data_IF_722952415964
#
_entry.id   IF_722952415964
#
_cell.length_a   1.000
_cell.length_b   1.000
_cell.length_c   1.000
_cell.angle_alpha   90.00
_cell.angle_beta   90.00
_cell.angle_gamma   90.00
#
_symmetry.space_group_name_H-M   'P 1'
#
loop_
_entity.id
_entity.type
_entity.pdbx_description
1 polymer ?
#
# COMPACT_ATOMS: atom_id res chain seq x y z
N UNK A 1 -2.91 23.68 -24.02
CA UNK A 1 -2.46 24.03 -22.65
C UNK A 1 -2.77 23.04 -21.99
N UNK A 2 -1.73 22.85 -21.27
CA UNK A 2 -1.94 22.12 -20.07
C UNK A 2 -1.45 22.95 -18.64
N UNK A 3 -3.17 22.47 -18.05
CA UNK A 3 -3.09 22.93 -16.41
C UNK A 3 -2.83 22.20 -15.72
N UNK A 4 -1.43 21.78 -15.00
CA UNK A 4 -0.75 20.70 -14.16
C UNK A 4 -1.35 21.85 -12.62
N UNK A 5 -2.31 21.46 -11.97
CA UNK A 5 -3.16 21.15 -10.64
C UNK A 5 -1.44 20.92 -10.06
N UNK A 6 -0.50 21.89 -8.89
CA UNK A 6 0.50 21.50 -8.26
C UNK A 6 -0.10 20.82 -6.99
N UNK A 7 -1.25 19.81 -6.67
CA UNK A 7 -1.29 19.79 -5.46
C UNK A 7 -0.82 18.47 -4.39
N UNK A 8 -0.09 17.40 -5.55
CA UNK A 8 0.41 16.24 -5.03
C UNK A 8 2.43 16.34 -5.84
N UNK A 9 3.19 15.86 -4.30
CA UNK A 9 4.99 16.10 -4.57
C UNK A 9 5.17 14.69 -5.20
N UNK A 10 3.80 13.73 -5.55
CA UNK A 10 3.79 12.77 -6.59
C UNK A 10 4.29 12.49 -7.55
N UNK A 11 4.91 11.93 -8.43
CA UNK A 11 4.75 12.17 -9.79
C UNK A 11 4.46 10.38 -10.55
N UNK A 12 3.58 10.18 -11.28
CA UNK A 12 3.68 9.20 -11.68
C UNK A 12 4.39 8.64 -12.74
N UNK A 13 5.21 8.12 -13.63
CA UNK A 13 5.26 7.30 -14.90
C UNK A 13 5.26 5.86 -15.11
N UNK A 14 5.03 5.78 -16.06
CA UNK A 14 4.45 4.32 -16.68
C UNK A 14 5.34 4.08 -18.36
N UNK A 15 5.83 2.80 -18.37
CA UNK A 15 6.49 2.41 -19.79
C UNK A 15 4.93 1.32 -20.62
N UNK A 16 4.41 1.63 -21.54
CA UNK A 16 3.50 0.68 -22.32
C UNK A 16 4.65 0.44 -23.75
N UNK A 17 3.85 -0.60 -24.09
CA UNK A 17 4.50 -1.44 -25.51
C UNK A 17 4.30 -0.82 -26.93
N UNK A 18 4.20 -1.05 -27.84
CA UNK A 18 3.83 -0.46 -29.16
C UNK A 18 1.58 -0.60 -29.38
N UNK A 19 1.76 -1.93 -28.18
CA UNK A 19 0.19 -2.30 -28.44
C UNK A 19 -0.44 -1.41 -27.25
N UNK A 20 0.24 -0.82 -26.27
CA UNK A 20 -0.63 -0.09 -25.40
C UNK A 20 -0.39 -0.63 -23.92
N UNK A 21 0.07 -1.79 -24.00
CA UNK A 21 0.44 -2.75 -22.90
C UNK A 21 0.81 -1.73 -21.49
N UNK A 22 0.81 -1.55 -20.27
CA UNK A 22 1.67 -0.96 -19.28
C UNK A 22 2.91 -2.04 -19.03
N UNK A 23 4.20 -1.83 -19.46
CA UNK A 23 5.57 -2.92 -19.24
C UNK A 23 5.81 -2.45 -17.70
N UNK A 24 5.89 -1.25 -17.25
CA UNK A 24 6.65 -1.05 -15.95
C UNK A 24 5.47 0.40 -15.61
N UNK A 25 5.93 0.52 -14.44
CA UNK A 25 5.24 2.19 -13.47
C UNK A 25 5.73 2.12 -12.30
N UNK A 26 6.23 3.96 -12.13
CA UNK A 26 7.47 3.86 -11.15
C UNK A 26 6.51 5.09 -10.26
N UNK A 27 6.43 5.38 -9.12
CA UNK A 27 6.21 6.41 -8.14
C UNK A 27 7.27 7.51 -7.80
N UNK A 28 7.69 8.47 -7.96
CA UNK A 28 8.75 9.45 -8.25
C UNK A 28 7.85 10.62 -6.85
N UNK A 29 8.81 10.82 -6.17
CA UNK A 29 8.41 12.10 -5.06
C UNK A 29 9.37 13.10 -4.91
N UNK A 30 9.29 14.27 -5.58
CA UNK A 30 10.28 15.18 -5.25
C UNK A 30 11.19 15.83 -4.07
N UNK A 31 10.65 15.40 -2.87
CA UNK A 31 11.00 15.59 -1.92
C UNK A 31 11.82 14.45 -1.13
N UNK A 32 12.66 14.75 -0.15
CA UNK A 32 13.32 14.08 1.07
C UNK A 32 11.91 13.34 2.21
N UNK A 33 11.72 12.68 2.32
CA UNK A 33 10.91 11.85 3.11
C UNK A 33 10.74 13.23 4.46
N UNK A 34 11.17 12.89 5.26
CA UNK A 34 11.01 13.84 5.79
C UNK A 34 10.60 15.82 5.98
N UNK A 35 10.34 16.47 4.46
CA UNK A 35 9.87 17.11 3.98
C UNK A 35 9.06 17.04 3.13
N UNK A 36 8.39 15.94 2.70
CA UNK A 36 7.03 15.51 2.35
C UNK A 36 6.20 16.17 3.48
N UNK A 37 5.32 17.12 2.70
CA UNK A 37 3.91 17.42 3.76
C UNK A 37 2.44 16.12 3.42
N UNK A 38 2.78 14.82 4.16
CA UNK A 38 1.87 13.91 3.68
C UNK A 38 0.79 14.18 4.71
N UNK A 39 -0.35 13.86 3.93
CA UNK A 39 -1.90 13.88 4.27
C UNK A 39 -1.84 13.15 5.61
N UNK A 40 -1.86 13.42 7.05
CA UNK A 40 -2.95 12.99 7.65
C UNK A 40 -4.34 12.08 6.91
N UNK A 41 -3.98 10.48 7.50
CA UNK A 41 -5.09 9.59 7.14
C UNK A 41 -5.20 8.55 8.24
N UNK A 42 -6.61 7.59 7.56
CA UNK A 42 -6.73 6.26 8.27
C UNK A 42 -6.86 5.47 7.83
N UNK A 43 -6.20 4.45 7.17
CA UNK A 43 -6.27 3.25 6.69
C UNK A 43 -7.19 2.15 6.85
N UNK A 44 -8.52 1.87 6.28
CA UNK A 44 -9.37 1.08 6.55
C UNK A 44 -9.00 -0.34 6.16
N UNK A 45 -9.15 -1.28 6.65
CA UNK A 45 -8.66 -2.54 6.57
C UNK A 45 -9.84 -3.68 6.81
N UNK A 46 -10.14 -4.24 5.85
CA UNK A 46 -11.30 -5.94 5.94
C UNK A 46 -10.51 -6.78 5.58
N UNK A 47 -10.00 -7.95 6.39
CA UNK A 47 -9.53 -9.43 6.01
C UNK A 47 -10.31 -10.28 6.34
N UNK A 48 -9.99 -11.18 5.40
CA UNK A 48 -10.54 -12.72 5.22
C UNK A 48 -9.64 -13.47 5.44
N UNK A 49 -9.78 -14.76 6.53
CA UNK A 49 -9.37 -15.54 7.24
C UNK A 49 -9.56 -16.57 6.50
N UNK A 50 -8.57 -17.51 6.18
CA UNK A 50 -8.34 -18.60 6.16
C UNK A 50 -6.71 -19.55 6.38
N UNK A 51 -7.01 -20.87 6.68
CA UNK A 51 -5.88 -21.28 7.03
C UNK A 51 -4.90 -21.38 6.12
N UNK A 52 -3.07 -21.15 6.36
CA UNK A 52 -2.51 -20.62 5.57
C UNK A 52 -2.33 -19.51 4.50
N UNK A 53 -3.69 -18.95 4.67
CA UNK A 53 -3.35 -17.85 3.66
C UNK A 53 -4.82 -16.55 4.46
N UNK A 54 -4.59 -15.35 4.58
CA UNK A 54 -5.20 -14.19 4.76
C UNK A 54 -5.21 -13.54 3.67
N UNK A 55 -6.00 -12.92 3.15
CA UNK A 55 -6.97 -11.67 2.05
C UNK A 55 -6.86 -10.17 3.02
N UNK A 56 -6.11 -9.12 2.91
CA UNK A 56 -6.28 -8.00 3.17
C UNK A 56 -6.65 -7.00 1.96
N UNK A 57 -7.39 -6.95 2.40
CA UNK A 57 -7.92 -5.15 1.42
C UNK A 57 -7.77 -4.22 2.13
N UNK A 58 -6.89 -2.95 1.91
CA UNK A 58 -6.91 -1.85 2.42
C UNK A 58 -7.10 -0.65 1.22
N UNK A 59 -7.69 0.31 2.06
CA UNK A 59 -8.18 1.50 1.51
C UNK A 59 -7.95 2.70 2.28
N UNK A 60 -7.90 3.84 1.54
CA UNK A 60 -7.67 5.42 2.52
C UNK A 60 -8.53 6.53 1.75
N UNK A 61 -8.59 7.16 2.39
CA UNK A 61 -9.32 8.66 2.01
C UNK A 61 -8.30 9.36 1.35
N UNK A 62 -7.00 9.73 1.82
CA UNK A 62 -5.89 10.46 1.49
C UNK A 62 -4.86 9.58 0.88
N UNK A 63 -3.24 10.02 0.72
CA UNK A 63 -2.13 9.34 0.10
C UNK A 63 -1.46 8.89 1.38
N UNK A 64 -1.74 7.68 1.79
CA UNK A 64 -0.76 6.88 2.70
C UNK A 64 0.53 6.23 1.91
N UNK A 65 1.73 6.89 2.20
CA UNK A 65 3.71 6.48 1.85
C UNK A 65 3.67 5.49 2.54
N UNK A 66 4.22 4.69 1.63
CA UNK A 66 5.31 3.53 2.68
C UNK A 66 4.61 2.76 3.35
N UNK A 67 2.86 1.92 3.26
CA UNK A 67 2.15 1.45 3.70
C UNK A 67 2.52 0.22 4.06
N UNK A 68 3.13 -0.14 5.47
CA UNK A 68 3.53 -1.45 6.09
C UNK A 68 2.53 -1.80 6.45
N UNK A 69 2.26 -3.52 6.39
CA UNK A 69 1.96 -4.53 7.01
C UNK A 69 2.54 -5.67 8.31
N UNK A 70 2.44 -5.80 9.27
CA UNK A 70 3.27 -6.70 9.83
C UNK A 70 2.04 -7.74 10.56
N UNK A 71 2.58 -8.83 10.30
CA UNK A 71 1.94 -9.85 11.14
C UNK A 71 3.42 -10.54 11.98
N UNK A 72 2.57 -11.32 13.48
CA UNK A 72 3.96 -11.90 14.43
C UNK A 72 3.87 -12.93 14.36
N UNK A 73 4.25 -13.64 12.82
CA UNK A 73 4.44 -14.39 12.41
C UNK A 73 5.70 -14.75 11.55
N UNK A 74 6.86 -14.85 11.95
CA UNK A 74 8.08 -15.12 11.17
C UNK A 74 7.99 -15.85 9.91
N UNK A 75 8.79 -15.22 8.78
CA UNK A 75 8.89 -16.00 7.63
C UNK A 75 7.37 -15.66 7.14
N UNK A 76 6.81 -15.63 7.38
CA UNK A 76 5.33 -15.03 6.25
C UNK A 76 5.86 -14.39 5.27
N UNK A 77 4.92 -14.47 3.93
CA UNK A 77 5.20 -13.96 2.54
C UNK A 77 4.09 -13.32 2.36
N UNK A 78 4.30 -11.75 1.76
CA UNK A 78 3.02 -10.98 1.42
C UNK A 78 3.35 -10.99 -0.31
N UNK A 79 1.70 -10.84 -0.97
CA UNK A 79 2.11 -10.40 -2.15
C UNK A 79 2.58 -8.96 -2.82
N UNK A 80 2.38 -8.26 -1.86
CA UNK A 80 3.20 -6.52 -1.72
C UNK A 80 2.99 -6.46 -0.79
N UNK A 81 4.36 -5.09 -0.44
CA UNK A 81 4.21 -4.49 1.12
C UNK A 81 5.26 -3.10 0.96
N UNK A 82 5.14 -2.38 1.45
CA UNK A 82 6.23 -1.17 1.79
C UNK A 82 5.54 -0.46 0.39
N UNK A 83 3.97 -0.36 0.20
CA UNK A 83 3.50 0.14 -1.50
C UNK A 83 3.03 1.46 -1.10
N UNK A 84 2.86 2.45 -2.20
CA UNK A 84 1.97 3.92 -1.64
C UNK A 84 0.49 3.67 -1.92
N UNK A 85 -0.33 3.49 -0.98
CA UNK A 85 -1.95 3.79 -1.06
C UNK A 85 -2.41 4.54 -1.55
N UNK A 86 -3.21 4.86 -2.67
CA UNK A 86 -3.43 6.29 -3.67
C UNK A 86 -5.01 6.19 -2.57
N UNK A 87 -5.10 7.64 -2.42
CA UNK A 87 -6.40 8.13 -2.23
C UNK A 87 -8.15 7.29 -3.23
N UNK A 88 -8.83 6.61 -2.59
CA UNK A 88 -10.23 6.03 -2.97
C UNK A 88 -9.83 4.75 -4.12
N UNK A 89 -8.61 4.58 -3.87
CA UNK A 89 -7.99 2.94 -4.82
C UNK A 89 -7.93 1.99 -3.07
N UNK A 90 -8.92 0.88 -3.76
CA UNK A 90 -8.43 -0.38 -2.75
C UNK A 90 -7.04 -1.05 -3.11
N UNK A 91 -6.31 -1.99 -2.56
CA UNK A 91 -5.42 -2.27 -2.77
C UNK A 91 -5.57 -4.14 -1.63
N UNK A 92 -5.16 -5.14 -2.46
CA UNK A 92 -5.76 -6.56 -1.98
C UNK A 92 -4.29 -7.41 -1.89
N UNK A 93 -4.08 -7.75 -0.41
CA UNK A 93 -2.42 -8.12 -0.23
C UNK A 93 -3.29 -9.63 0.25
N UNK A 94 -1.96 -10.46 -0.51
CA UNK A 94 -2.23 -11.78 0.71
C UNK A 94 -0.92 -11.89 1.27
N UNK A 95 -1.14 -12.33 2.32
CA UNK A 95 -0.19 -12.55 3.46
C UNK A 95 -0.48 -14.40 3.42
N UNK A 96 0.69 -15.18 3.52
CA UNK A 96 0.83 -16.80 3.48
C UNK A 96 2.06 -17.29 4.62
N UNK A 97 1.49 -18.01 5.36
CA UNK A 97 2.42 -18.30 6.64
C UNK A 97 1.59 -19.66 6.52
N UNK A 98 2.56 -21.08 6.38
CA UNK A 98 1.43 -22.19 7.09
C UNK A 98 1.08 -22.07 8.56
N UNK A 99 1.42 -21.38 9.83
CA UNK A 99 0.97 -21.21 11.31
C UNK A 99 -0.09 -20.34 10.97
N UNK A 100 -0.56 -19.38 10.18
CA UNK A 100 -1.96 -18.76 10.03
C UNK A 100 -2.97 -19.93 10.23
N UNK A 101 -3.93 -19.37 10.89
CA UNK A 101 -5.22 -20.39 11.00
C UNK A 101 -6.47 -19.20 11.14
N UNK A 102 -7.25 -19.44 10.80
CA UNK A 102 -9.05 -18.89 10.10
C UNK A 102 -9.41 -18.43 11.70
N UNK A 103 -9.39 -19.77 12.18
CA UNK A 103 -9.64 -19.37 13.29
C UNK A 103 -9.32 -17.81 14.47
N UNK A 104 -8.09 -18.07 14.59
CA UNK A 104 -7.11 -17.47 15.54
C UNK A 104 -7.27 -16.05 15.26
N UNK A 105 -7.34 -15.80 13.66
CA UNK A 105 -7.68 -14.46 13.16
C UNK A 105 -6.52 -13.64 13.92
N UNK A 106 -5.17 -13.90 13.53
CA UNK A 106 -4.18 -13.15 13.85
C UNK A 106 -4.06 -11.75 13.74
N UNK A 107 -3.81 -10.63 14.68
CA UNK A 107 -3.69 -9.49 14.17
C UNK A 107 -2.71 -9.07 13.32
N UNK A 108 -2.78 -8.17 12.70
CA UNK A 108 -2.46 -7.69 10.96
C UNK A 108 -2.37 -5.93 11.56
N UNK A 109 -1.00 -5.47 11.74
CA UNK A 109 -1.27 -3.57 11.71
C UNK A 109 -0.09 -3.66 10.67
N UNK A 110 -1.00 -2.36 10.39
CA UNK A 110 -0.96 -1.55 9.44
C UNK A 110 -0.36 -0.10 9.61
N UNK A 111 0.62 0.14 9.38
CA UNK A 111 1.47 1.42 9.33
C UNK A 111 1.74 2.54 8.04
N UNK A 112 2.09 3.54 8.50
CA UNK A 112 2.46 4.20 6.93
C UNK A 112 3.54 5.51 7.44
N UNK A 113 4.00 5.50 6.85
CA UNK A 113 5.16 6.80 6.99
C UNK A 113 4.58 8.21 8.09
N UNK A 114 3.55 9.00 7.36
CA UNK A 114 3.27 9.97 7.97
C UNK A 114 2.65 9.38 9.40
N UNK A 115 2.39 8.48 9.92
CA UNK A 115 2.12 8.06 11.43
C UNK A 115 4.04 8.38 12.52
N UNK A 116 4.69 8.71 11.86
CA UNK A 116 6.28 8.66 12.06
C UNK A 116 6.20 9.64 12.63
N UNK A 117 6.26 11.02 12.08
CA UNK A 117 6.37 12.60 12.49
C UNK A 117 5.07 13.37 12.01
#
# INVERSE_FOLDING_TARGET
MCSARFDSPRRFAWLSDSKGKVISTRDYFFYWLNKLNLPETTIKQSVKYADGKYTVTLSSKKLAKDVFLEVPVLGAKFSDNFFTLLPGKKKVIEITAPELKAKERTAITVKHLRETY
#
